data_IF_149599636155
#
_entry.id   IF_149599636155
#
_cell.length_a   1.000
_cell.length_b   1.000
_cell.length_c   1.000
_cell.angle_alpha   90.00
_cell.angle_beta   90.00
_cell.angle_gamma   90.00
#
_symmetry.space_group_name_H-M   'P 1'
#
loop_
_entity.id
_entity.type
_entity.pdbx_description
1 polymer ?
#
# COMPACT_ATOMS: atom_id res chain seq x y z
N UNK A 1 -0.80 2.92 -21.91
CA UNK A 1 -1.74 2.59 -21.46
C UNK A 1 -2.72 2.38 -20.65
N UNK A 2 -3.76 2.34 -20.51
CA UNK A 2 -4.72 1.43 -19.61
C UNK A 2 -4.74 0.22 -20.01
N UNK A 3 -5.56 -0.58 -18.88
CA UNK A 3 -5.05 -2.33 -18.67
C UNK A 3 -6.72 -2.03 -18.67
N UNK A 4 -7.17 -3.50 -19.88
CA UNK A 4 -8.58 -3.63 -20.23
C UNK A 4 -8.63 -4.84 -19.49
N UNK A 5 -10.28 -4.97 -18.65
CA UNK A 5 -10.81 -6.13 -18.14
C UNK A 5 -10.26 -6.80 -18.61
N UNK A 6 -9.57 -8.05 -19.95
CA UNK A 6 -9.55 -9.14 -19.77
C UNK A 6 -7.64 -8.95 -19.40
N UNK A 7 -7.33 -8.13 -19.34
CA UNK A 7 -5.48 -8.03 -19.10
C UNK A 7 -5.40 -7.72 -18.03
N UNK A 8 -6.43 -7.38 -16.85
CA UNK A 8 -6.29 -7.51 -15.67
C UNK A 8 -6.96 -8.99 -15.23
N UNK A 9 -7.76 -9.34 -15.48
CA UNK A 9 -8.08 -11.12 -15.86
C UNK A 9 -7.05 -11.90 -15.81
N UNK A 10 -6.12 -11.69 -17.29
CA UNK A 10 -4.44 -12.31 -17.12
C UNK A 10 -3.33 -12.32 -16.35
N UNK A 11 -3.75 -10.94 -15.83
CA UNK A 11 -2.96 -10.66 -14.43
C UNK A 11 -3.02 -11.36 -13.50
N UNK A 12 -4.42 -11.84 -12.93
CA UNK A 12 -4.62 -12.74 -11.90
C UNK A 12 -4.24 -14.07 -11.95
N UNK A 13 -4.45 -14.88 -13.61
CA UNK A 13 -4.20 -16.05 -14.35
C UNK A 13 -2.72 -16.36 -13.88
N UNK A 14 -1.51 -15.32 -14.06
CA UNK A 14 0.09 -15.64 -14.06
C UNK A 14 0.59 -14.79 -12.46
N UNK A 15 0.44 -15.48 -11.55
CA UNK A 15 0.48 -14.66 -9.92
C UNK A 15 1.86 -15.37 -10.41
N UNK A 16 2.91 -13.99 -9.52
CA UNK A 16 4.38 -14.28 -8.99
C UNK A 16 4.49 -14.91 -7.69
N UNK A 17 5.16 -16.21 -7.82
CA UNK A 17 5.53 -17.04 -6.89
C UNK A 17 4.36 -17.87 -5.75
N UNK A 18 3.03 -17.75 -6.22
CA UNK A 18 1.96 -18.26 -5.73
C UNK A 18 1.20 -18.98 -6.43
N UNK A 19 0.14 -19.78 -5.86
CA UNK A 19 -0.98 -20.52 -6.81
C UNK A 19 -1.73 -19.39 -6.97
N UNK A 20 -2.82 -20.34 -8.06
CA UNK A 20 -3.92 -19.31 -8.92
C UNK A 20 -4.92 -18.26 -7.80
N UNK A 21 -5.59 -17.71 -8.13
CA UNK A 21 -6.66 -17.40 -7.27
C UNK A 21 -7.61 -18.61 -6.70
N UNK A 22 -8.06 -19.12 -7.77
CA UNK A 22 -8.97 -20.66 -7.55
C UNK A 22 -7.95 -21.68 -7.00
N UNK A 23 -6.90 -21.51 -6.63
CA UNK A 23 -5.97 -23.19 -5.65
C UNK A 23 -6.30 -22.46 -4.58
N UNK A 24 -6.11 -20.84 -4.28
CA UNK A 24 -6.16 -20.37 -2.80
C UNK A 24 -7.04 -20.65 -2.05
N UNK A 25 -8.63 -20.08 -2.38
CA UNK A 25 -10.23 -20.20 -1.84
C UNK A 25 -11.17 -21.86 -2.58
N UNK A 26 -12.10 -22.04 -1.06
CA UNK A 26 -12.77 -22.59 -1.88
C UNK A 26 -14.05 -21.77 -1.05
N UNK A 27 -15.02 -22.88 -1.42
CA UNK A 27 -16.41 -22.37 -0.98
C UNK A 27 -16.73 -21.73 0.26
N UNK A 28 -16.28 -22.85 1.31
CA UNK A 28 -16.34 -22.22 1.95
C UNK A 28 -15.51 -21.42 2.73
N UNK A 29 -14.42 -20.79 2.71
CA UNK A 29 -13.66 -19.45 2.79
C UNK A 29 -14.48 -18.15 3.29
N UNK A 30 -14.29 -17.56 3.82
CA UNK A 30 -14.25 -16.04 3.94
C UNK A 30 -13.54 -15.22 3.28
N UNK A 31 -13.03 -14.07 2.78
CA UNK A 31 -12.32 -13.08 2.01
C UNK A 31 -12.82 -11.67 2.58
N UNK A 32 -11.52 -11.28 3.30
CA UNK A 32 -11.11 -9.24 2.86
C UNK A 32 -10.35 -8.61 2.09
N UNK A 33 -10.84 -8.29 0.96
CA UNK A 33 -10.45 -7.65 0.58
C UNK A 33 -9.73 -6.11 1.29
N UNK A 34 -8.61 -5.58 1.26
CA UNK A 34 -8.13 -4.95 1.70
C UNK A 34 -7.19 -3.65 0.56
N UNK A 35 -8.60 -2.24 0.79
CA UNK A 35 -8.15 -1.51 -0.18
C UNK A 35 -7.37 -0.16 0.11
N UNK A 36 -7.00 0.45 -0.30
CA UNK A 36 -6.35 1.76 -0.01
C UNK A 36 -7.38 3.30 -0.39
N UNK A 37 -7.19 4.25 0.27
CA UNK A 37 -8.00 4.90 0.82
C UNK A 37 -8.27 6.06 -0.41
N UNK A 38 -8.75 6.77 -0.69
CA UNK A 38 -9.11 7.97 -1.73
C UNK A 38 -7.49 8.49 -1.89
N UNK A 39 -6.53 8.68 -0.66
CA UNK A 39 -5.38 9.84 -1.12
C UNK A 39 -4.29 9.00 -1.84
N UNK A 40 -4.55 7.78 -2.41
CA UNK A 40 -4.17 6.67 -3.03
C UNK A 40 -4.81 6.34 -4.55
N UNK A 41 -3.96 6.64 -5.98
CA UNK A 41 -4.42 5.91 -6.83
C UNK A 41 -3.90 4.66 -7.35
N UNK A 42 -4.58 3.98 -7.44
CA UNK A 42 -4.79 2.29 -7.55
C UNK A 42 -5.62 1.77 -8.18
N UNK A 43 -6.51 2.44 -9.12
CA UNK A 43 -7.60 2.00 -9.92
C UNK A 43 -8.22 0.54 -9.31
N UNK A 44 -8.60 0.83 -7.90
CA UNK A 44 -9.25 -0.09 -7.21
C UNK A 44 -10.73 -0.65 -7.84
N UNK A 45 -11.55 0.70 -8.35
CA UNK A 45 -13.07 0.22 -8.95
C UNK A 45 -12.47 -0.90 -9.97
N UNK A 46 -11.85 -0.64 -10.85
CA UNK A 46 -11.75 -1.82 -11.59
C UNK A 46 -11.41 -3.00 -10.81
N UNK A 47 -10.20 -2.91 -10.74
CA UNK A 47 -9.46 -4.27 -9.66
C UNK A 47 -10.56 -5.03 -8.73
N UNK A 48 -11.21 -4.37 -7.84
CA UNK A 48 -11.93 -4.92 -7.13
C UNK A 48 -12.96 -5.46 -7.44
N UNK A 49 -13.95 -4.94 -8.44
CA UNK A 49 -14.95 -5.40 -9.42
C UNK A 49 -14.02 -6.37 -10.07
N UNK A 50 -12.89 -6.80 -10.43
CA UNK A 50 -12.74 -8.00 -11.21
C UNK A 50 -12.67 -9.22 -10.35
N UNK A 51 -11.73 -8.73 -9.38
CA UNK A 51 -11.29 -9.86 -8.28
C UNK A 51 -12.56 -10.73 -7.58
N UNK A 52 -13.33 -9.29 -7.58
CA UNK A 52 -14.82 -10.26 -6.71
C UNK A 52 -15.43 -10.98 -7.53
N UNK A 53 -15.48 -10.47 -8.77
CA UNK A 53 -16.22 -11.76 -9.83
C UNK A 53 -15.39 -12.99 -10.05
N UNK A 54 -13.77 -13.02 -9.91
CA UNK A 54 -12.66 -14.07 -10.12
C UNK A 54 -13.37 -15.05 -8.62
N UNK A 55 -13.52 -14.51 -7.61
CA UNK A 55 -13.78 -15.01 -6.04
C UNK A 55 -14.88 -15.82 -6.21
N UNK A 56 -15.91 -15.00 -6.92
CA UNK A 56 -17.14 -15.79 -7.10
C UNK A 56 -17.10 -17.16 -7.67
N UNK A 57 -16.63 -16.61 -9.10
CA UNK A 57 -16.74 -18.05 -10.00
C UNK A 57 -15.33 -18.83 -9.86
N UNK A 58 -14.74 -18.80 -8.72
CA UNK A 58 -14.12 -19.51 -7.75
C UNK A 58 -14.60 -20.47 -6.38
N UNK A 59 -15.97 -20.17 -6.25
CA UNK A 59 -17.26 -20.64 -5.57
C UNK A 59 -17.02 -19.97 -3.96
N UNK A 60 -16.58 -19.11 -3.98
CA UNK A 60 -16.83 -18.14 -2.45
C UNK A 60 -18.07 -17.18 -2.38
N UNK A 61 -18.80 -17.35 -1.63
CA UNK A 61 -19.71 -16.75 -1.98
C UNK A 61 -20.33 -15.27 -1.82
N UNK A 62 -20.66 -13.87 -1.81
CA UNK A 62 -20.23 -12.52 -1.62
C UNK A 62 -20.89 -12.24 -0.13
N UNK A 63 -21.47 -13.34 0.48
CA UNK A 63 -22.00 -13.38 1.79
C UNK A 63 -20.81 -13.26 2.71
N UNK A 64 -20.04 -14.27 2.10
CA UNK A 64 -18.30 -14.19 3.23
C UNK A 64 -17.53 -13.10 2.80
N UNK A 65 -17.45 -12.51 1.69
CA UNK A 65 -16.44 -11.51 1.78
C UNK A 65 -16.90 -10.01 2.02
N UNK A 66 -15.51 -9.28 2.68
CA UNK A 66 -15.66 -7.66 3.11
C UNK A 66 -14.56 -7.21 1.97
N UNK A 67 -14.57 -5.83 2.45
CA UNK A 67 -13.94 -5.11 2.29
C UNK A 67 -13.56 -4.26 3.01
N UNK A 68 -12.40 -3.98 3.34
CA UNK A 68 -11.95 -2.84 4.49
C UNK A 68 -10.93 -1.78 3.88
N UNK A 69 -10.96 -0.85 4.16
CA UNK A 69 -10.47 0.78 3.83
C UNK A 69 -9.06 0.22 4.66
N UNK A 70 -7.55 0.51 4.04
CA UNK A 70 -6.39 0.65 4.38
C UNK A 70 -6.34 2.21 5.19
N UNK A 71 -7.27 2.85 6.05
CA UNK A 71 -6.70 4.62 6.10
C UNK A 71 -5.57 4.72 7.13
N UNK A 72 -4.74 3.85 8.08
CA UNK A 72 -3.72 4.25 9.00
C UNK A 72 -4.73 5.07 10.01
N UNK A 73 -4.22 6.00 10.20
CA UNK A 73 -4.24 7.20 11.00
C UNK A 73 -5.42 8.22 10.25
N UNK A 74 -5.64 7.94 9.11
CA UNK A 74 -6.17 8.86 8.30
C UNK A 74 -7.54 9.41 9.01
N UNK A 75 -8.48 9.78 8.40
CA UNK A 75 -9.87 10.00 8.33
C UNK A 75 -10.73 8.85 7.38
N UNK A 76 -11.94 8.45 7.86
CA UNK A 76 -12.78 7.39 7.37
C UNK A 76 -13.05 7.84 5.66
N UNK A 77 -13.30 6.65 5.06
CA UNK A 77 -13.31 7.38 3.82
C UNK A 77 -14.90 7.54 3.81
N UNK A 78 -14.97 8.92 2.92
CA UNK A 78 -16.70 9.27 2.91
C UNK A 78 -17.47 8.38 1.96
N UNK A 79 -18.98 8.51 1.76
CA UNK A 79 -19.65 7.46 1.24
C UNK A 79 -19.36 7.82 -0.59
N UNK A 80 -19.03 9.14 -1.19
CA UNK A 80 -18.69 9.32 -2.20
C UNK A 80 -17.81 8.86 -2.78
N UNK A 81 -16.33 9.08 -2.03
CA UNK A 81 -15.13 8.68 -2.07
C UNK A 81 -15.44 6.95 -2.28
N UNK A 82 -16.07 6.07 -1.09
CA UNK A 82 -16.49 4.76 -1.49
C UNK A 82 -16.50 4.22 -3.09
N UNK A 83 -18.02 5.01 -3.90
CA UNK A 83 -18.30 5.07 -4.91
C UNK A 83 -17.33 4.98 -6.14
N UNK A 84 -16.45 5.66 -6.02
CA UNK A 84 -15.50 6.31 -7.04
C UNK A 84 -13.89 4.87 -6.89
N UNK A 85 -13.59 5.06 -5.25
CA UNK A 85 -12.65 3.65 -4.97
C UNK A 85 -13.48 2.08 -5.80
N UNK A 86 -15.08 1.94 -5.28
CA UNK A 86 -15.61 0.39 -5.65
C UNK A 86 -16.70 1.03 -6.44
N UNK A 87 -17.09 0.29 -7.57
CA UNK A 87 -18.31 0.48 -8.46
C UNK A 87 -19.40 0.13 -7.49
N UNK A 88 -20.66 0.62 -8.03
CA UNK A 88 -21.88 0.57 -7.02
C UNK A 88 -22.59 -0.58 -6.87
N UNK A 89 -21.88 -1.17 -7.96
CA UNK A 89 -22.04 -3.10 -7.78
C UNK A 89 -21.47 -3.69 -6.07
N UNK A 90 -20.29 -3.17 -6.37
CA UNK A 90 -19.33 -3.77 -4.78
C UNK A 90 -20.25 -3.64 -3.71
N UNK A 91 -20.16 -2.02 -4.01
CA UNK A 91 -20.83 -1.46 -2.82
C UNK A 91 -22.42 -2.06 -1.50
N UNK A 92 -22.66 -2.28 -3.18
CA UNK A 92 -24.44 -3.25 -2.79
C UNK A 92 -24.32 -4.39 -2.33
N UNK A 93 -23.33 -5.05 -2.61
CA UNK A 93 -22.85 -6.56 -2.83
C UNK A 93 -22.04 -7.52 -1.32
N UNK A 94 -21.19 -6.56 -1.24
CA UNK A 94 -20.26 -6.58 -0.27
C UNK A 94 -20.34 -5.74 1.14
N UNK A 95 -19.76 -6.62 2.12
CA UNK A 95 -20.03 -5.87 3.89
C UNK A 95 -18.96 -4.80 3.13
N UNK A 96 -18.76 -3.38 3.79
CA UNK A 96 -17.63 -2.55 3.92
C UNK A 96 -17.55 -2.35 5.36
N UNK A 97 -15.95 -2.55 5.85
CA UNK A 97 -15.81 -2.80 7.10
C UNK A 97 -15.11 -1.22 7.37
N UNK A 98 -15.04 -0.43 8.45
CA UNK A 98 -14.03 0.63 8.56
C UNK A 98 -12.98 0.48 9.61
N UNK A 99 -11.64 0.96 9.17
CA UNK A 99 -10.74 0.81 10.35
C UNK A 99 -10.68 1.90 11.07
N UNK A 100 -10.14 2.30 12.52
CA UNK A 100 -10.31 3.36 12.97
C UNK A 100 -8.86 3.00 13.54
N UNK A 101 -7.86 3.45 13.78
CA UNK A 101 -6.48 3.43 14.48
C UNK A 101 -6.38 3.53 15.84
N UNK A 102 -7.52 4.51 16.28
CA UNK A 102 -7.51 4.29 17.67
C UNK A 102 -8.70 3.66 18.65
N UNK A 103 -9.86 2.73 17.77
CA UNK A 103 -10.74 2.24 18.36
C UNK A 103 -10.13 0.72 19.22
N UNK A 104 -9.32 0.91 19.76
CA UNK A 104 -8.80 -0.57 20.91
C UNK A 104 -10.11 -1.32 20.96
N UNK A 105 -11.87 -1.35 20.13
CA UNK A 105 -12.55 -2.26 20.51
C UNK A 105 -12.51 -3.40 19.37
N UNK A 106 -11.95 -2.77 18.08
CA UNK A 106 -11.83 -2.97 16.52
C UNK A 106 -10.72 -3.70 16.46
N UNK A 107 -9.38 -3.46 17.84
CA UNK A 107 -8.09 -3.75 17.12
C UNK A 107 -7.88 -5.09 18.13
N UNK A 108 -6.77 -6.21 17.58
CA UNK A 108 -6.53 -7.18 18.25
C UNK A 108 -5.21 -6.86 18.38
N UNK A 109 -4.30 -7.89 19.21
CA UNK A 109 -3.27 -7.98 19.18
C UNK A 109 -2.66 -9.54 18.10
N UNK A 110 -1.42 -9.04 17.60
CA UNK A 110 -1.01 -9.89 16.65
C UNK A 110 0.31 -10.51 16.79
N UNK A 111 1.12 -9.74 17.99
CA UNK A 111 2.47 -10.13 18.49
C UNK A 111 3.16 -8.97 19.43
N UNK A 112 4.28 -8.75 18.92
CA UNK A 112 5.05 -7.84 19.31
C UNK A 112 6.16 -7.15 18.62
N UNK A 113 6.33 -5.88 18.42
CA UNK A 113 7.96 -5.43 17.51
C UNK A 113 9.23 -5.86 18.29
N UNK A 114 10.30 -6.12 17.72
CA UNK A 114 11.54 -6.21 18.31
C UNK A 114 12.02 -5.27 19.42
N UNK A 115 11.54 -4.14 19.23
CA UNK A 115 11.24 -2.94 20.86
C UNK A 115 10.65 -3.04 21.63
N UNK A 116 9.77 -4.52 21.49
CA UNK A 116 8.46 -4.51 22.86
C UNK A 116 7.01 -3.99 22.79
N UNK A 117 7.43 -3.17 21.55
CA UNK A 117 5.90 -2.86 21.45
C UNK A 117 4.65 -3.34 20.65
N UNK A 118 3.38 -3.91 21.77
CA UNK A 118 2.27 -4.46 21.46
C UNK A 118 2.24 -3.98 19.48
N UNK A 119 1.65 -5.37 18.84
CA UNK A 119 1.64 -5.16 17.30
C UNK A 119 -0.23 -5.22 17.25
N UNK A 120 -0.59 -4.14 17.02
CA UNK A 120 -2.37 -4.04 17.22
C UNK A 120 -2.74 -4.23 15.77
N UNK A 121 -3.50 -4.95 14.91
CA UNK A 121 -4.31 -4.78 13.86
C UNK A 121 -5.46 -4.81 13.95
N UNK A 122 -6.38 -4.11 13.12
CA UNK A 122 -8.32 -4.59 12.88
C UNK A 122 -8.43 -6.02 12.98
N UNK A 123 -9.10 -6.21 13.73
CA UNK A 123 -9.43 -7.74 13.97
C UNK A 123 -10.27 -8.16 12.80
N UNK A 124 -10.51 -7.32 11.81
CA UNK A 124 -10.77 -8.02 10.64
C UNK A 124 -10.06 -9.08 10.07
N UNK A 125 -8.73 -9.00 10.49
CA UNK A 125 -7.40 -9.36 9.87
C UNK A 125 -7.41 -10.93 10.05
N UNK A 126 -8.29 -11.26 11.18
CA UNK A 126 -8.11 -12.54 11.84
C UNK A 126 -9.90 -13.31 11.65
N UNK A 127 -10.69 -12.40 11.45
CA UNK A 127 -11.58 -12.74 11.75
C UNK A 127 -12.00 -13.64 10.07
N UNK A 128 -11.27 -12.98 8.90
CA UNK A 128 -11.27 -13.89 7.82
C UNK A 128 -10.65 -14.80 7.38
N UNK A 129 -10.95 -16.04 6.83
CA UNK A 129 -9.94 -17.00 6.09
C UNK A 129 -8.73 -16.76 5.52
N UNK A 130 -9.28 -15.81 4.64
CA UNK A 130 -8.11 -15.70 3.22
C UNK A 130 -8.28 -13.46 3.18
N UNK A 131 -6.77 -13.17 3.52
CA UNK A 131 -7.04 -11.93 3.38
C UNK A 131 -6.13 -11.50 2.11
N UNK A 132 -6.88 -10.29 0.91
CA UNK A 132 -6.15 -9.81 -0.78
C UNK A 132 -6.06 -8.80 -0.06
N UNK A 133 -5.02 -8.62 -0.36
CA UNK A 133 -4.81 -6.85 -0.39
C UNK A 133 -4.62 -6.34 -1.64
N UNK A 134 -4.49 -5.11 -1.83
CA UNK A 134 -4.86 -3.93 -2.94
C UNK A 134 -4.06 -3.23 -2.47
N UNK A 135 -3.30 -2.74 -3.62
CA UNK A 135 -2.48 -0.98 -3.40
C UNK A 135 -1.68 -0.64 -4.94
N UNK A 136 -1.29 0.54 -4.79
CA UNK A 136 -0.62 1.55 -6.06
C UNK A 136 0.57 1.24 -5.24
N UNK A 137 1.81 1.29 -6.27
CA UNK A 137 3.32 1.27 -6.61
C UNK A 137 3.93 2.82 -6.59
N UNK A 138 4.39 3.31 -5.59
CA UNK A 138 4.94 4.96 -6.19
C UNK A 138 5.94 4.78 -4.90
N UNK A 139 6.89 5.50 -4.83
CA UNK A 139 7.92 6.25 -3.74
C UNK A 139 7.38 5.99 -2.35
N UNK A 140 7.82 6.25 -1.51
CA UNK A 140 7.54 6.48 -0.46
C UNK A 140 8.98 7.08 0.44
N UNK A 141 9.07 8.43 0.42
CA UNK A 141 10.01 8.87 1.35
C UNK A 141 10.83 8.53 2.39
N UNK A 142 10.41 8.02 2.80
CA UNK A 142 11.19 7.10 4.33
C UNK A 142 10.88 5.31 4.07
N UNK A 143 9.84 4.82 3.29
CA UNK A 143 9.66 3.63 3.81
C UNK A 143 9.86 2.78 2.39
N UNK A 144 10.79 3.35 1.47
CA UNK A 144 10.79 2.60 -0.19
C UNK A 144 10.08 2.90 -0.71
N UNK A 145 8.76 2.18 -0.91
CA UNK A 145 7.47 2.37 -1.70
C UNK A 145 6.56 2.23 -0.91
N UNK A 146 5.33 2.72 -1.70
CA UNK A 146 3.78 2.58 -1.23
C UNK A 146 3.49 0.72 -1.73
N UNK A 147 2.29 0.27 -1.43
CA UNK A 147 2.01 -0.77 -2.02
C UNK A 147 2.52 -2.39 -0.52
N UNK A 148 1.96 -3.70 -1.45
CA UNK A 148 2.15 -4.62 -0.34
C UNK A 148 1.78 -4.69 1.38
N UNK A 149 3.10 -4.91 1.87
CA UNK A 149 3.11 -4.76 3.39
C UNK A 149 2.16 -3.37 3.95
N UNK A 150 2.44 -2.62 2.91
CA UNK A 150 1.63 -1.20 3.36
C UNK A 150 0.33 -0.90 3.70
N UNK A 151 -0.64 -1.58 3.21
CA UNK A 151 -2.00 -2.32 3.01
C UNK A 151 -2.13 -3.31 4.57
N UNK A 152 -1.31 -3.54 5.21
CA UNK A 152 -1.25 -3.99 7.00
C UNK A 152 -1.21 -2.87 7.52
N UNK A 153 0.48 -2.63 7.47
CA UNK A 153 0.98 -1.74 8.57
C UNK A 153 1.80 -0.42 7.98
N UNK A 154 1.42 0.96 7.47
CA UNK A 154 0.20 1.00 8.82
C UNK A 154 -1.61 0.96 8.42
N UNK A 155 -1.64 0.53 7.37
CA UNK A 155 -3.20 0.67 6.61
C UNK A 155 -4.17 0.01 7.68
N UNK A 156 -3.94 -1.18 8.29
CA UNK A 156 -5.07 -1.60 9.26
C UNK A 156 -4.53 -1.42 10.46
N UNK A 157 -3.22 -0.67 11.02
CA UNK A 157 -2.53 -1.04 12.02
C UNK A 157 -3.07 0.48 13.21
N UNK A 158 -3.09 -0.22 14.39
CA UNK A 158 -3.17 1.13 15.82
C UNK A 158 -2.53 1.97 15.65
N UNK A 159 -2.38 2.78 16.00
CA UNK A 159 -1.58 4.38 15.74
C UNK A 159 -0.72 4.33 16.66
N UNK A 160 -0.71 3.39 17.69
CA UNK A 160 0.56 2.80 18.80
C UNK A 160 1.66 2.42 17.87
N UNK A 161 1.19 1.04 17.06
CA UNK A 161 1.76 0.39 15.99
C UNK A 161 2.43 1.03 15.08
N UNK A 162 1.47 2.18 14.51
CA UNK A 162 1.88 3.08 13.21
C UNK A 162 3.44 3.73 14.18
N UNK A 163 2.85 4.40 14.93
CA UNK A 163 4.31 5.57 15.71
C UNK A 163 5.44 4.46 15.65
N UNK A 164 5.44 3.64 16.23
CA UNK A 164 6.46 2.34 16.75
C UNK A 164 7.14 2.26 15.45
N UNK A 165 6.60 1.67 14.02
CA UNK A 165 7.12 1.42 12.74
C UNK A 165 7.14 2.51 12.53
N UNK A 166 7.29 4.02 12.44
CA UNK A 166 7.63 4.75 12.07
C UNK A 166 8.84 5.52 12.43
N UNK A 167 8.62 5.40 13.66
CA UNK A 167 9.71 6.17 14.93
C UNK A 167 11.16 5.28 14.37
N UNK A 168 11.25 4.05 13.98
CA UNK A 168 12.61 3.47 13.11
C UNK A 168 13.07 4.22 12.15
N UNK A 169 12.35 5.62 11.39
CA UNK A 169 12.85 6.51 10.04
C UNK A 169 14.10 7.58 10.78
N UNK A 170 13.70 7.38 12.38
CA UNK A 170 15.12 8.03 12.77
C UNK A 170 16.03 7.97 13.26
N UNK A 171 17.42 8.55 13.67
CA UNK A 171 18.07 8.24 14.23
C UNK A 171 18.26 9.03 15.65
N UNK A 172 17.49 8.33 16.82
CA UNK A 172 17.74 9.31 17.80
C UNK A 172 19.03 9.99 18.46
N UNK A 173 20.19 9.32 18.13
CA UNK A 173 21.59 9.41 18.55
C UNK A 173 22.05 10.43 17.87
N UNK A 174 22.01 10.16 16.59
CA UNK A 174 22.58 11.54 15.63
C UNK A 174 22.01 12.67 15.49
N UNK A 175 20.58 11.91 15.90
CA UNK A 175 19.50 12.86 15.31
C UNK A 175 19.45 12.51 13.92
N UNK A 176 17.92 13.36 13.19
CA UNK A 176 17.57 12.91 11.85
C UNK A 176 17.26 11.31 11.25
N UNK A 177 17.31 11.66 9.98
CA UNK A 177 16.89 10.24 9.57
C UNK A 177 18.00 8.81 9.26
N UNK A 178 17.19 7.87 10.39
CA UNK A 178 18.16 6.69 10.01
C UNK A 178 18.88 6.34 8.49
N UNK A 179 19.82 5.72 8.86
CA UNK A 179 20.92 5.17 7.70
C UNK A 179 19.73 4.12 6.94
N UNK A 180 19.87 4.38 5.44
CA UNK A 180 19.23 3.10 4.61
C UNK A 180 17.59 3.19 4.79
N UNK A 181 16.98 4.49 5.74
CA UNK A 181 16.04 4.93 5.29
C UNK A 181 15.52 6.17 4.09
N UNK A 182 14.97 6.01 2.91
CA UNK A 182 14.65 7.06 1.67
C UNK A 182 14.10 6.14 0.65
N UNK A 183 13.48 6.66 0.10
CA UNK A 183 12.61 6.70 -1.01
C UNK A 183 13.67 5.31 -2.12
N UNK A 184 12.80 4.39 -2.54
CA UNK A 184 13.29 3.19 -3.35
C UNK A 184 14.45 2.46 -2.49
N UNK A 185 14.68 2.31 -1.31
CA UNK A 185 15.03 1.09 -0.61
C UNK A 185 14.34 0.98 0.05
N UNK A 186 14.41 -0.97 -0.31
CA UNK A 186 13.59 -1.55 0.60
C UNK A 186 14.46 -2.48 1.69
N UNK A 187 15.65 -2.95 1.19
CA UNK A 187 16.75 -3.56 1.47
C UNK A 187 17.42 -2.40 2.76
N UNK A 188 17.87 -2.96 3.98
CA UNK A 188 18.41 -1.89 4.80
C UNK A 188 17.73 -1.00 5.43
N UNK A 189 16.08 -0.87 4.68
CA UNK A 189 15.43 0.31 5.04
C UNK A 189 14.59 -0.53 6.70
N UNK A 190 14.96 0.18 7.56
CA UNK A 190 14.18 -0.39 8.88
C UNK A 190 12.62 -0.52 9.16
N UNK A 191 12.49 0.99 8.57
CA UNK A 191 10.97 0.88 8.17
C UNK A 191 10.14 0.15 7.60
N UNK A 192 10.94 -0.51 6.51
CA UNK A 192 10.43 -1.42 5.31
C UNK A 192 10.31 -2.59 6.06
N UNK A 193 11.60 -3.28 6.71
CA UNK A 193 11.33 -4.42 7.39
C UNK A 193 10.36 -4.71 8.13
N UNK A 194 10.69 -3.86 8.94
CA UNK A 194 9.63 -3.87 10.32
C UNK A 194 8.19 -3.86 9.69
N UNK A 195 7.53 -3.31 8.94
CA UNK A 195 6.56 -2.94 8.41
C UNK A 195 6.17 -4.30 7.61
N UNK A 196 7.40 -4.97 7.07
CA UNK A 196 7.16 -6.27 5.98
C UNK A 196 6.54 -7.56 7.55
N UNK A 197 7.77 -7.60 8.35
CA UNK A 197 7.59 -8.47 9.76
C UNK A 197 6.42 -8.44 10.36
N UNK A 198 5.90 -7.29 10.60
CA UNK A 198 4.17 -7.25 11.17
C UNK A 198 3.45 -7.44 10.12
N UNK A 199 3.49 -7.55 9.36
CA UNK A 199 2.56 -7.70 7.85
C UNK A 199 2.26 -9.38 7.67
N UNK A 200 3.87 -9.70 7.79
CA UNK A 200 3.69 -11.44 7.95
C UNK A 200 3.03 -12.13 9.14
N UNK A 201 2.74 -11.45 10.24
CA UNK A 201 1.98 -11.71 11.54
C UNK A 201 -0.08 -12.28 11.51
N UNK A 202 0.12 -11.39 10.16
CA UNK A 202 -1.14 -11.84 9.36
C UNK A 202 -1.01 -12.38 7.96
N UNK A 203 0.32 -12.58 7.36
CA UNK A 203 0.45 -13.64 5.95
C UNK A 203 -0.60 -13.59 5.14
N UNK A 204 -0.85 -12.43 4.02
CA UNK A 204 -2.07 -12.00 3.39
C UNK A 204 -1.82 -13.00 2.20
N UNK A 205 -3.23 -13.59 1.88
CA UNK A 205 -2.98 -14.80 1.14
C UNK A 205 -2.87 -14.36 -0.28
N UNK A 206 -3.03 -13.41 -0.92
CA UNK A 206 -2.82 -12.59 -2.09
C UNK A 206 -2.32 -11.28 -2.15
N UNK A 207 -1.82 -10.69 -2.70
CA UNK A 207 -1.90 -9.41 -3.46
C UNK A 207 -1.93 -8.54 -5.11
N UNK A 208 -2.32 -7.83 -4.83
CA UNK A 208 -2.13 -6.92 -5.86
C UNK A 208 -1.60 -5.76 -5.99
N UNK A 209 -0.40 -5.52 -6.74
CA UNK A 209 0.14 -4.24 -6.85
C UNK A 209 -0.20 -3.51 -8.15
N UNK A 210 -1.02 -2.44 -8.19
CA UNK A 210 -1.09 -1.38 -9.32
C UNK A 210 0.50 -0.56 -9.35
N UNK A 211 0.51 -0.34 -10.52
CA UNK A 211 0.85 0.71 -11.04
C UNK A 211 -0.35 1.54 -11.98
N UNK A 212 0.03 2.93 -11.60
CA UNK A 212 -1.11 3.62 -12.80
C UNK A 212 -0.54 4.58 -13.36
N UNK A 213 -1.57 4.98 -14.59
CA UNK A 213 -1.04 6.99 -15.41
C UNK A 213 -1.12 7.48 -14.62
N UNK A 214 -1.22 8.80 -15.21
CA UNK A 214 -1.37 10.22 -14.85
C UNK A 214 -3.04 10.41 -14.90
N UNK A 215 -3.98 9.56 -15.51
CA UNK A 215 -5.01 9.41 -15.43
C UNK A 215 -5.53 8.71 -13.92
N UNK A 216 -4.87 7.70 -13.46
CA UNK A 216 -5.24 7.05 -12.33
C UNK A 216 -5.37 5.65 -12.67
N UNK A 217 -4.94 5.54 -14.09
CA UNK A 217 -5.75 4.41 -14.81
C UNK A 217 -4.68 2.86 -14.38
N UNK A 218 -5.30 1.76 -14.34
CA UNK A 218 -4.15 0.45 -13.98
C UNK A 218 -3.23 0.52 -15.50
N UNK A 219 -2.36 0.81 -15.40
CA UNK A 219 -1.21 0.13 -16.99
C UNK A 219 -0.54 -0.91 -16.17
N UNK A 220 -0.26 -1.06 -15.21
CA UNK A 220 0.43 -2.84 -14.77
C UNK A 220 0.39 -3.12 -13.59
N UNK A 221 -0.10 -4.33 -14.01
CA UNK A 221 -0.10 -4.73 -12.08
C UNK A 221 0.94 -6.29 -12.13
N UNK A 222 0.75 -6.55 -10.46
CA UNK A 222 1.80 -7.19 -10.54
C UNK A 222 1.07 -8.35 -8.98
N UNK A 223 0.82 -9.76 -9.32
CA UNK A 223 -0.10 -10.25 -8.71
C UNK A 223 0.53 -11.54 -8.07
N UNK A 224 -0.12 -11.86 -7.08
CA UNK A 224 0.83 -13.16 -6.57
C UNK A 224 1.29 -12.93 -5.07
N UNK A 225 2.57 -13.75 -5.00
CA UNK A 225 2.81 -13.28 -2.94
C UNK A 225 3.08 -12.31 -2.79
N UNK A 226 2.40 -11.94 -2.00
CA UNK A 226 2.89 -10.21 -0.85
C UNK A 226 4.24 -9.99 -0.61
N UNK A 227 5.34 -10.54 -1.23
CA UNK A 227 6.48 -10.22 -0.62
C UNK A 227 6.96 -9.92 -2.26
N UNK A 228 7.16 -11.08 -2.56
CA UNK A 228 7.55 -11.34 -4.11
C UNK A 228 7.13 -10.37 -5.33
N UNK A 229 5.38 -10.40 -5.11
CA UNK A 229 5.34 -9.79 -6.52
C UNK A 229 4.94 -8.29 -6.25
N UNK A 230 5.27 -7.68 -4.53
CA UNK A 230 5.44 -6.56 -4.19
C UNK A 230 6.91 -5.72 -4.52
N UNK A 231 8.23 -6.97 -4.36
CA UNK A 231 9.25 -6.31 -4.79
C UNK A 231 9.18 -6.05 -6.33
N UNK A 232 9.30 -7.35 -7.00
CA UNK A 232 8.97 -7.53 -8.59
C UNK A 232 8.70 -6.00 -9.23
N UNK A 233 7.54 -5.43 -8.62
CA UNK A 233 6.27 -3.97 -8.42
C UNK A 233 7.32 -3.22 -8.52
N UNK A 234 8.18 -3.19 -7.50
CA UNK A 234 9.05 -1.91 -6.89
C UNK A 234 10.26 -1.94 -7.99
N UNK A 235 11.02 -2.92 -7.79
CA UNK A 235 11.85 -2.72 -9.15
C UNK A 235 11.73 -2.84 -10.69
N UNK A 236 10.90 -2.91 -10.67
CA UNK A 236 10.45 -2.18 -12.34
C UNK A 236 9.70 -1.11 -12.21
N UNK A 237 9.20 -0.42 -10.48
CA UNK A 237 9.09 0.96 -10.54
C UNK A 237 9.91 1.47 -10.94
N UNK A 238 11.13 1.35 -10.04
CA UNK A 238 12.36 2.30 -10.16
C UNK A 238 13.19 2.25 -11.14
N UNK A 239 12.95 0.83 -12.16
CA UNK A 239 14.18 1.02 -13.20
C UNK A 239 13.31 2.19 -14.23
N UNK A 240 11.98 2.27 -14.48
CA UNK A 240 11.04 3.13 -15.41
C UNK A 240 10.73 4.46 -14.73
N UNK A 241 10.71 4.82 -13.56
CA UNK A 241 9.94 5.34 -12.79
C UNK A 241 11.58 6.53 -11.95
N UNK A 242 12.73 6.43 -12.14
CA UNK A 242 13.79 7.10 -12.09
C UNK A 242 14.61 7.60 -13.19
N UNK A 243 15.65 8.56 -12.69
CA UNK A 243 16.73 9.21 -13.34
C UNK A 243 17.81 9.66 -12.72
N UNK A 244 18.96 9.02 -13.75
CA UNK A 244 20.22 9.19 -12.86
C UNK A 244 20.86 10.10 -13.19
N UNK A 245 21.24 11.56 -11.69
CA UNK A 245 21.96 12.44 -12.13
C UNK A 245 23.06 12.33 -11.89
N UNK A 246 23.76 12.48 -13.08
CA UNK A 246 25.03 12.59 -13.10
C UNK A 246 26.08 13.26 -12.14
N UNK A 247 25.64 14.79 -11.86
CA UNK A 247 25.77 15.71 -10.87
C UNK A 247 25.21 15.84 -9.82
N UNK A 248 25.04 16.50 -8.53
CA UNK A 248 24.22 17.61 -8.07
C UNK A 248 24.57 18.79 -8.46
N UNK A 249 23.57 19.50 -8.03
CA UNK A 249 23.45 21.10 -8.27
C UNK A 249 23.50 22.01 -7.34
N UNK A 250 23.92 23.00 -7.25
CA UNK A 250 24.17 24.08 -6.75
C UNK A 250 21.88 24.87 -6.51
N UNK A 251 21.67 24.95 -7.49
CA UNK A 251 20.11 25.07 -7.27
C UNK A 251 19.46 24.10 -7.93
N UNK A 252 18.44 23.65 -7.06
CA UNK A 252 17.57 22.59 -7.64
C UNK A 252 16.34 23.53 -7.72
N UNK A 253 15.40 23.14 -8.40
CA UNK A 253 14.23 23.61 -9.32
C UNK A 253 13.21 22.36 -9.17
N UNK A 254 12.22 22.02 -8.14
CA UNK A 254 11.45 20.94 -7.92
C UNK A 254 9.62 21.52 -7.80
N UNK A 255 8.66 20.72 -8.64
CA UNK A 255 7.48 20.57 -8.23
C UNK A 255 6.86 19.87 -7.73
N UNK A 256 6.01 20.10 -6.69
CA UNK A 256 5.27 18.82 -6.16
C UNK A 256 4.39 18.34 -6.55
N UNK A 257 4.35 18.48 -8.30
CA UNK A 257 2.98 17.85 -9.14
C UNK A 257 1.87 18.38 -8.90
N UNK A 258 1.84 19.65 -8.34
CA UNK A 258 0.40 20.50 -8.12
C UNK A 258 -0.73 19.97 -7.50
N UNK A 259 -2.64 20.22 -7.18
CA UNK A 259 -3.50 19.51 -6.50
C UNK A 259 -3.27 18.35 -6.96
N UNK A 260 -3.73 17.24 -6.00
CA UNK A 260 -3.57 17.44 -4.27
C UNK A 260 -2.28 17.20 -3.45
N UNK A 261 -1.55 16.93 -4.36
CA UNK A 261 0.70 16.83 -4.18
C UNK A 261 1.17 17.66 -3.62
N UNK A 262 0.11 19.25 -3.77
CA UNK A 262 0.79 20.36 -3.26
C UNK A 262 -0.27 20.68 -2.10
N UNK A 263 -1.26 20.18 -1.70
CA UNK A 263 -2.19 20.95 -0.68
C UNK A 263 -1.32 21.24 0.68
N UNK A 264 -0.60 20.67 1.23
CA UNK A 264 0.32 21.14 2.31
C UNK A 264 1.66 20.55 2.32
N UNK A 265 2.28 21.45 3.16
CA UNK A 265 3.91 21.79 3.62
C UNK A 265 4.03 19.99 3.66
N UNK A 266 3.22 19.21 4.37
CA UNK A 266 3.36 17.65 4.55
C UNK A 266 3.39 17.07 3.41
N UNK A 267 2.22 17.06 2.47
CA UNK A 267 2.91 16.58 0.63
C UNK A 267 4.03 17.45 0.00
N UNK A 268 4.12 18.66 0.42
CA UNK A 268 5.16 19.32 -0.62
C UNK A 268 6.26 18.55 0.07
N UNK A 269 6.38 18.40 1.33
CA UNK A 269 8.24 17.84 1.55
C UNK A 269 8.76 16.93 0.64
N UNK A 270 8.27 15.39 0.33
CA UNK A 270 8.16 14.92 -0.36
C UNK A 270 8.45 15.05 -1.76
N UNK A 271 8.53 16.04 -2.69
CA UNK A 271 9.49 16.17 -3.64
C UNK A 271 10.66 17.05 -2.96
N UNK A 272 10.80 17.78 -1.98
CA UNK A 272 11.71 18.26 -1.43
C UNK A 272 12.28 17.12 -1.26
N UNK A 273 12.26 16.01 -0.37
CA UNK A 273 13.23 14.89 -0.11
C UNK A 273 13.71 14.71 -1.31
N UNK A 274 13.21 14.57 -2.69
CA UNK A 274 13.74 13.51 -3.80
C UNK A 274 14.65 15.01 -4.17
N UNK A 275 14.49 16.32 -4.27
CA UNK A 275 15.10 17.36 -4.80
C UNK A 275 16.31 17.46 -3.98
N UNK A 276 16.50 16.56 -2.61
CA UNK A 276 17.41 17.39 -1.99
C UNK A 276 18.71 15.74 -2.78
N UNK A 277 18.27 14.88 -3.14
CA UNK A 277 19.13 13.91 -4.01
C UNK A 277 20.24 14.53 -5.11
N UNK A 278 19.23 15.39 -5.64
CA UNK A 278 19.44 16.52 -6.67
C UNK A 278 20.70 17.48 -6.41
N UNK A 279 20.67 18.25 -5.09
CA UNK A 279 21.22 19.72 -4.53
C UNK A 279 22.38 18.77 -4.21
N UNK A 280 23.70 20.00 -3.80
CA UNK A 280 24.61 20.06 -3.32
C UNK A 280 24.56 20.53 -2.07
N UNK A 281 25.14 19.53 -0.98
CA UNK A 281 25.19 20.61 0.36
C UNK A 281 25.75 21.72 0.46
N UNK A 282 24.88 22.85 1.43
CA UNK A 282 24.87 24.72 1.38
C UNK A 282 23.79 24.91 0.06
N UNK A 283 23.09 24.09 -0.77
CA UNK A 283 22.49 24.45 -1.77
C UNK A 283 21.55 24.94 -1.58
N UNK A 284 20.84 25.49 -2.91
CA UNK A 284 19.18 26.26 -2.85
C UNK A 284 17.96 25.21 -3.13
N UNK A 285 17.03 24.96 -3.06
CA UNK A 285 16.17 24.47 -3.78
C UNK A 285 14.97 25.40 -3.65
N UNK A 286 14.46 25.56 -4.90
CA UNK A 286 13.12 25.97 -4.68
C UNK A 286 11.75 25.09 -5.55
N UNK A 287 10.63 25.15 -4.43
CA UNK A 287 9.41 23.99 -4.06
C UNK A 287 8.26 24.94 -4.74
#
# INVERSE_FOLDING_TARGET
SPLKDYEVGLAFDDPIASPSIDELVSSDDSVLIVVSNATRATASAQIVNLLTRRLVQAGVSPANMAVIFATGIHRPVTEQEKLELLTPFIVQRLQILTHDAYDHTKLSTFGETESGVTVEFNSALKEFSRVFITGGITYHYFAGFTGGRKSICPGLASAKTIEATHMLALDFETGGRRAGVHAGALDGNAVHEECERVASLVAPTFSINAIVNEKKEAARLFCGDWRVAHRAACDYYLDRYSVEVSSKRDIVIASCGGFPHDINLIQAHKALDMAALACNEGGTIIL
#
